data_IF_948364246466
#
_entry.id   IF_948364246466
#
_cell.length_a   1.000
_cell.length_b   1.000
_cell.length_c   1.000
_cell.angle_alpha   90.00
_cell.angle_beta   90.00
_cell.angle_gamma   90.00
#
_symmetry.space_group_name_H-M   'P 1'
#
loop_
_entity.id
_entity.type
_entity.pdbx_description
1 polymer ?
#
# COMPACT_ATOMS: atom_id res chain seq x y z
N UNK A 1 14.43 0.31 -60.30
CA UNK A 1 15.50 -1.12 -60.57
C UNK A 1 14.47 -1.87 -61.15
N UNK A 2 14.52 -3.29 -60.65
CA UNK A 2 13.53 -4.40 -61.22
C UNK A 2 12.95 -4.60 -59.70
N UNK A 3 11.61 -5.21 -60.17
CA UNK A 3 10.44 -5.27 -59.15
C UNK A 3 11.25 -6.31 -57.94
N UNK A 4 12.14 -7.55 -57.98
CA UNK A 4 12.65 -8.03 -56.91
C UNK A 4 13.59 -7.38 -55.80
N UNK A 5 14.43 -6.25 -56.57
CA UNK A 5 15.07 -5.55 -55.82
C UNK A 5 14.04 -4.29 -54.46
N UNK A 6 13.07 -3.83 -55.63
CA UNK A 6 12.38 -3.14 -55.22
C UNK A 6 11.21 -3.55 -53.67
N UNK A 7 11.02 -5.40 -54.14
CA UNK A 7 10.40 -5.66 -53.02
C UNK A 7 11.36 -6.00 -51.92
N UNK A 8 12.82 -6.57 -51.92
CA UNK A 8 13.94 -6.97 -50.76
C UNK A 8 14.06 -5.77 -50.39
N UNK A 9 14.70 -4.62 -50.82
CA UNK A 9 15.00 -3.10 -50.48
C UNK A 9 13.80 -2.53 -49.88
N UNK A 10 12.31 -3.07 -50.24
CA UNK A 10 11.31 -2.59 -49.78
C UNK A 10 11.14 -3.15 -48.03
N UNK A 11 11.35 -4.59 -48.35
CA UNK A 11 11.47 -5.44 -46.85
C UNK A 11 12.20 -4.46 -45.76
N UNK A 12 13.36 -4.73 -46.47
CA UNK A 12 14.67 -4.06 -45.48
C UNK A 12 14.39 -2.51 -45.09
N UNK A 13 14.25 -1.25 -46.04
CA UNK A 13 13.62 -0.03 -45.58
C UNK A 13 12.99 0.10 -45.16
N UNK A 14 11.38 -0.64 -45.24
CA UNK A 14 10.30 -0.81 -44.23
C UNK A 14 10.55 -1.48 -43.17
N UNK A 15 11.16 -2.20 -43.06
CA UNK A 15 11.70 -2.65 -41.51
C UNK A 15 12.51 -2.27 -40.54
N UNK A 16 13.39 -1.69 -41.52
CA UNK A 16 14.41 -0.56 -40.42
C UNK A 16 13.84 0.98 -39.68
N UNK A 17 12.98 0.89 -40.38
CA UNK A 17 12.27 2.20 -40.11
C UNK A 17 10.95 2.17 -39.17
N UNK A 18 10.16 1.08 -39.85
CA UNK A 18 8.95 0.94 -38.87
C UNK A 18 9.53 0.74 -37.34
N UNK A 19 10.92 0.08 -37.34
CA UNK A 19 11.14 -0.72 -36.29
C UNK A 19 11.39 0.86 -35.04
N UNK A 20 11.76 1.70 -35.43
CA UNK A 20 11.86 3.08 -34.94
C UNK A 20 10.24 3.70 -33.49
N UNK A 21 9.10 2.75 -34.33
CA UNK A 21 7.93 2.93 -34.08
C UNK A 21 7.62 1.62 -33.02
N UNK A 22 8.28 0.79 -32.80
CA UNK A 22 8.21 -0.38 -32.41
C UNK A 22 7.11 -1.04 -33.24
N UNK A 23 7.56 -1.06 -34.56
CA UNK A 23 6.23 -1.66 -35.58
C UNK A 23 6.83 -2.74 -36.17
N UNK A 24 6.50 -4.17 -36.09
CA UNK A 24 7.17 -5.32 -36.52
C UNK A 24 6.58 -5.61 -37.93
N UNK A 25 7.09 -6.16 -38.91
CA UNK A 25 6.62 -6.14 -40.07
C UNK A 25 6.23 -7.35 -40.27
N UNK A 26 6.55 -8.76 -39.37
CA UNK A 26 6.49 -9.96 -39.44
C UNK A 26 5.45 -10.41 -38.39
N UNK A 27 5.14 -9.12 -37.90
CA UNK A 27 4.61 -9.40 -36.28
C UNK A 27 2.62 -9.78 -37.38
N UNK A 28 2.07 -9.18 -38.47
CA UNK A 28 1.19 -10.03 -39.16
C UNK A 28 1.73 -10.97 -40.50
N UNK A 29 0.92 -11.44 -40.94
CA UNK A 29 1.59 -11.78 -42.70
C UNK A 29 0.98 -10.82 -43.22
N UNK A 30 -0.05 -9.85 -43.13
CA UNK A 30 -0.84 -9.08 -44.01
C UNK A 30 0.18 -7.43 -43.64
N UNK A 31 1.00 -7.19 -43.16
CA UNK A 31 1.78 -6.26 -42.84
C UNK A 31 2.71 -6.51 -43.62
N UNK A 32 3.80 -7.72 -43.73
CA UNK A 32 4.47 -8.15 -45.20
C UNK A 32 3.72 -8.18 -46.21
N UNK A 33 2.97 -8.63 -46.30
CA UNK A 33 1.80 -8.53 -48.14
C UNK A 33 1.71 -7.23 -47.91
N UNK A 34 1.39 -6.15 -47.51
CA UNK A 34 0.90 -4.68 -47.49
C UNK A 34 2.37 -4.04 -47.53
N UNK A 35 3.47 -4.45 -47.16
CA UNK A 35 4.76 -4.30 -47.71
C UNK A 35 5.41 -4.09 -48.67
N UNK A 36 4.81 -5.81 -49.52
CA UNK A 36 5.35 -5.84 -50.82
C UNK A 36 4.59 -5.30 -51.67
N UNK A 37 2.93 -5.39 -51.81
CA UNK A 37 2.48 -4.12 -52.35
C UNK A 37 2.41 -3.16 -52.63
N UNK A 38 2.44 -2.37 -51.68
CA UNK A 38 3.24 -0.93 -51.24
C UNK A 38 4.54 -0.70 -52.13
N UNK A 39 5.64 -1.28 -51.77
CA UNK A 39 6.88 -1.34 -52.39
C UNK A 39 6.74 -1.33 -53.87
N UNK A 40 5.77 -1.69 -54.45
CA UNK A 40 5.73 -2.04 -55.86
C UNK A 40 4.48 -0.57 -56.85
N UNK A 41 4.32 -0.41 -55.62
CA UNK A 41 2.89 0.77 -55.86
C UNK A 41 3.03 1.67 -56.96
N UNK A 42 4.37 2.42 -56.79
CA UNK A 42 4.41 3.44 -57.39
C UNK A 42 4.90 2.82 -59.04
N UNK A 43 5.12 2.05 -59.30
CA UNK A 43 5.04 1.35 -60.52
C UNK A 43 3.72 1.04 -61.36
N UNK A 44 3.03 1.51 -61.23
CA UNK A 44 1.46 1.35 -61.24
C UNK A 44 1.24 2.07 -62.45
N UNK A 45 2.48 2.86 -62.87
CA UNK A 45 2.60 4.40 -64.17
C UNK A 45 3.10 3.48 -65.10
N UNK A 46 3.19 2.39 -65.23
CA UNK A 46 3.62 1.62 -66.79
C UNK A 46 2.88 0.21 -66.92
N UNK A 47 2.64 0.06 -67.94
CA UNK A 47 1.75 -1.90 -68.20
C UNK A 47 3.04 -2.61 -68.33
N UNK A 48 4.16 -2.25 -68.32
CA UNK A 48 4.86 -3.35 -68.31
C UNK A 48 5.57 -4.27 -66.64
N UNK A 49 5.03 -3.35 -65.82
CA UNK A 49 5.17 -3.62 -64.19
C UNK A 49 4.44 -4.66 -63.71
N UNK A 50 5.44 -5.63 -62.75
CA UNK A 50 4.65 -6.66 -62.27
C UNK A 50 3.00 -6.28 -62.11
N UNK A 51 2.83 -4.54 -61.01
CA UNK A 51 1.76 -3.99 -60.49
C UNK A 51 1.50 -3.58 -61.49
N UNK A 52 1.50 -2.97 -63.09
CA UNK A 52 0.89 -1.65 -63.69
C UNK A 52 0.02 -3.00 -64.71
N UNK A 53 0.56 -4.14 -64.89
CA UNK A 53 -0.24 -5.26 -65.91
C UNK A 53 -1.44 -5.65 -65.33
N UNK A 54 -1.86 -5.54 -64.18
CA UNK A 54 -3.25 -6.06 -63.97
C UNK A 54 -4.16 -4.58 -63.88
N UNK A 55 -3.65 -3.75 -63.96
CA UNK A 55 -4.01 -2.60 -63.76
C UNK A 55 -3.97 -2.05 -65.22
N UNK A 56 -4.05 -2.53 -66.27
CA UNK A 56 -3.92 -1.42 -67.74
C UNK A 56 -4.64 -1.00 -68.25
N UNK A 57 -5.66 -0.57 -67.79
CA UNK A 57 -6.07 0.55 -68.92
C UNK A 57 -5.87 2.41 -67.59
N UNK A 58 -5.58 1.68 -66.69
CA UNK A 58 -5.16 2.94 -65.60
C UNK A 58 -3.79 3.24 -65.78
N UNK A 59 -2.79 2.17 -65.84
CA UNK A 59 -1.16 2.38 -66.17
C UNK A 59 -0.95 2.77 -67.48
N UNK A 60 -1.92 2.20 -68.94
CA UNK A 60 -1.44 3.20 -70.34
C UNK A 60 -1.90 4.25 -70.36
N UNK A 61 -3.24 4.90 -69.37
CA UNK A 61 -3.45 6.25 -69.29
C UNK A 61 -2.14 7.15 -68.83
N UNK A 62 -1.61 6.33 -67.37
CA UNK A 62 -0.80 6.83 -66.95
C UNK A 62 0.80 7.68 -67.75
N UNK A 63 0.66 5.93 -68.30
CA UNK A 63 2.04 6.11 -69.39
C UNK A 63 2.31 7.36 -70.36
N UNK A 64 0.84 6.98 -70.81
CA UNK A 64 0.61 8.04 -72.53
C UNK A 64 0.44 9.39 -71.92
N UNK A 65 0.17 10.07 -70.75
CA UNK A 65 0.07 11.09 -69.85
C UNK A 65 1.00 11.73 -69.98
N UNK A 66 1.88 11.26 -68.59
CA UNK A 66 3.25 11.55 -67.85
C UNK A 66 4.02 11.02 -67.79
N UNK A 67 4.52 9.48 -68.41
CA UNK A 67 5.49 9.13 -68.53
C UNK A 67 5.86 8.15 -67.57
N UNK A 68 6.68 7.09 -67.38
CA UNK A 68 7.18 6.27 -66.62
C UNK A 68 8.36 7.42 -65.41
N UNK A 69 8.22 6.77 -64.44
CA UNK A 69 9.09 7.80 -62.89
C UNK A 69 8.88 9.23 -63.28
N UNK A 70 7.43 9.74 -63.06
CA UNK A 70 6.55 11.14 -63.22
C UNK A 70 5.86 11.12 -61.50
N UNK A 71 4.59 11.02 -62.12
CA UNK A 71 3.33 11.22 -61.21
C UNK A 71 3.82 10.47 -59.87
N UNK A 72 4.13 9.61 -60.11
CA UNK A 72 3.77 8.11 -59.14
C UNK A 72 5.02 8.40 -58.42
N UNK A 73 6.27 8.31 -58.93
CA UNK A 73 7.41 8.64 -58.46
C UNK A 73 8.17 10.24 -57.55
N UNK A 74 6.44 10.59 -57.08
CA UNK A 74 6.66 12.20 -56.52
C UNK A 74 6.18 11.90 -54.89
N UNK A 75 7.67 12.72 -54.21
CA UNK A 75 6.81 13.02 -52.79
C UNK A 75 5.03 13.43 -52.63
N UNK A 76 4.87 13.90 -52.86
CA UNK A 76 3.23 14.21 -53.33
C UNK A 76 2.45 12.97 -53.44
N UNK A 77 2.70 12.17 -54.54
CA UNK A 77 2.21 10.86 -54.44
C UNK A 77 2.17 10.38 -53.52
N UNK A 78 3.57 10.27 -52.47
CA UNK A 78 3.70 9.45 -51.19
C UNK A 78 2.79 9.97 -50.21
N UNK A 79 2.70 10.97 -50.32
CA UNK A 79 1.60 12.04 -49.39
C UNK A 79 0.43 11.48 -49.16
N UNK A 80 -0.04 11.77 -50.69
CA UNK A 80 -1.40 11.59 -50.83
C UNK A 80 -2.10 10.14 -50.71
N UNK A 81 -1.22 8.86 -50.83
CA UNK A 81 -1.53 7.97 -50.85
C UNK A 81 -1.30 7.53 -49.30
N UNK A 82 -0.36 7.88 -48.58
CA UNK A 82 -0.08 7.84 -47.40
C UNK A 82 -1.27 8.55 -46.26
N UNK A 83 -2.04 9.35 -46.76
CA UNK A 83 -3.03 9.81 -45.83
C UNK A 83 -4.22 9.60 -46.38
N UNK A 84 -4.52 8.89 -47.44
CA UNK A 84 -5.55 7.91 -47.69
C UNK A 84 -5.34 6.77 -47.00
N UNK A 85 -4.12 5.61 -46.62
CA UNK A 85 -4.04 5.29 -46.05
C UNK A 85 -4.19 5.13 -44.51
N UNK A 86 -3.83 6.89 -43.88
CA UNK A 86 -4.18 7.04 -42.42
C UNK A 86 -5.73 7.14 -42.01
N UNK A 87 -6.39 7.82 -43.09
CA UNK A 87 -8.03 8.18 -43.57
C UNK A 87 -7.97 6.36 -42.97
N UNK A 88 -8.25 5.67 -43.73
CA UNK A 88 -8.95 4.57 -44.10
C UNK A 88 -8.45 3.50 -42.87
N UNK A 89 -7.54 3.53 -42.23
CA UNK A 89 -6.82 3.36 -40.79
C UNK A 89 -7.66 3.79 -39.39
N UNK A 90 -7.93 6.06 -39.51
CA UNK A 90 -9.01 6.52 -38.53
C UNK A 90 -10.14 5.91 -38.86
N UNK A 91 -10.67 5.26 -39.76
CA UNK A 91 -11.96 4.68 -40.38
C UNK A 91 -12.08 3.67 -39.72
N UNK A 92 -11.20 2.71 -38.96
CA UNK A 92 -11.16 1.40 -38.80
C UNK A 92 -10.99 -0.10 -40.18
N UNK A 93 -11.48 0.75 -40.89
CA UNK A 93 -10.79 -0.55 -42.24
C UNK A 93 -9.87 -0.89 -42.48
N UNK A 94 -9.03 -0.15 -42.18
CA UNK A 94 -7.42 -1.00 -42.37
C UNK A 94 -7.24 -1.00 -40.63
N UNK A 95 -6.31 -2.58 -40.24
CA UNK A 95 -5.93 -2.16 -39.12
C UNK A 95 -4.55 -0.97 -39.09
N UNK A 96 -4.10 -1.00 -36.83
CA UNK A 96 -3.38 -0.15 -36.72
C UNK A 96 -1.64 -0.03 -37.62
N UNK A 97 -1.14 0.46 -37.93
CA UNK A 97 0.27 0.76 -38.45
C UNK A 97 0.55 0.98 -39.72
N UNK A 98 -0.78 0.21 -40.08
CA UNK A 98 -1.01 0.46 -42.00
C UNK A 98 -0.56 1.73 -42.68
N UNK A 99 -0.67 2.68 -41.84
CA UNK A 99 -0.26 3.92 -42.60
C UNK A 99 1.40 4.35 -43.26
N UNK A 100 1.83 3.99 -41.80
CA UNK A 100 3.14 3.66 -41.39
C UNK A 100 3.69 2.93 -42.56
N UNK A 101 3.75 1.82 -42.63
CA UNK A 101 4.50 0.86 -43.41
C UNK A 101 3.49 0.96 -44.85
N UNK A 102 2.74 1.81 -44.95
CA UNK A 102 2.18 2.11 -46.57
C UNK A 102 3.53 3.50 -46.84
N UNK A 103 3.83 4.42 -46.13
CA UNK A 103 4.16 5.26 -45.90
C UNK A 103 6.27 5.26 -46.15
N UNK A 104 6.92 3.81 -45.77
CA UNK A 104 7.56 4.06 -45.87
C UNK A 104 8.47 2.91 -46.95
N UNK A 105 7.11 2.10 -47.04
CA UNK A 105 7.41 0.85 -48.29
C UNK A 105 7.06 1.78 -49.45
N UNK A 106 6.25 2.81 -49.30
CA UNK A 106 6.36 3.28 -50.95
C UNK A 106 7.47 4.78 -50.74
N UNK A 107 8.21 5.20 -50.16
CA UNK A 107 8.93 6.26 -49.96
C UNK A 107 10.49 5.25 -49.95
N UNK A 108 10.44 4.07 -49.84
CA UNK A 108 11.75 3.30 -50.02
C UNK A 108 12.00 2.65 -51.49
N UNK A 109 10.64 2.23 -52.67
CA UNK A 109 10.43 2.47 -53.83
C UNK A 109 11.36 3.80 -54.64
N UNK A 110 10.74 4.90 -54.04
CA UNK A 110 11.24 6.22 -54.30
C UNK A 110 12.82 6.32 -54.14
N UNK A 111 13.19 6.26 -53.04
CA UNK A 111 14.73 5.99 -52.30
C UNK A 111 16.09 5.03 -53.43
N UNK A 112 15.17 3.56 -53.98
CA UNK A 112 16.03 2.65 -54.10
C UNK A 112 15.41 3.02 -56.02
N UNK A 113 15.08 4.11 -56.29
CA UNK A 113 15.10 4.89 -57.95
C UNK A 113 15.87 5.61 -57.90
N UNK A 114 16.17 6.49 -56.89
CA UNK A 114 17.43 7.63 -56.99
C UNK A 114 18.52 7.01 -56.57
N UNK A 115 18.83 6.16 -56.40
CA UNK A 115 19.90 4.95 -56.50
C UNK A 115 20.60 5.00 -58.15
N UNK A 116 19.74 5.00 -58.90
CA UNK A 116 19.67 4.78 -60.14
C UNK A 116 20.30 5.46 -61.18
N UNK A 117 20.73 5.09 -62.33
CA UNK A 117 21.48 6.73 -63.30
C UNK A 117 20.12 7.78 -63.51
N UNK A 118 18.71 7.11 -63.71
CA UNK A 118 17.67 7.96 -64.35
C UNK A 118 17.33 8.79 -63.08
N UNK A 119 17.64 8.43 -62.03
CA UNK A 119 16.82 8.98 -60.47
C UNK A 119 15.33 9.27 -60.43
N UNK A 120 14.60 9.95 -59.39
CA UNK A 120 13.17 10.49 -59.62
C UNK A 120 12.57 11.89 -59.42
N UNK A 121 11.80 12.27 -60.05
CA UNK A 121 11.65 14.15 -60.12
C UNK A 121 10.98 13.67 -58.85
N UNK A 122 11.00 13.69 -57.26
CA UNK A 122 11.04 14.05 -56.09
C UNK A 122 9.87 15.04 -55.83
N UNK A 123 10.50 16.31 -56.27
CA UNK A 123 9.05 17.17 -56.18
C UNK A 123 8.39 17.95 -57.37
N UNK A 124 8.16 16.52 -58.13
CA UNK A 124 7.02 17.01 -58.72
C UNK A 124 5.83 17.24 -58.68
N UNK A 125 4.48 18.03 -59.12
CA UNK A 125 4.87 18.53 -60.28
C UNK A 125 5.55 20.11 -60.15
N UNK A 126 6.01 20.50 -58.83
CA UNK A 126 7.02 22.01 -59.11
C UNK A 126 8.16 21.85 -59.83
N UNK A 127 8.61 20.85 -59.37
CA UNK A 127 9.74 20.13 -60.20
C UNK A 127 10.10 19.11 -60.57
N UNK A 128 10.75 19.41 -62.06
CA UNK A 128 10.94 17.79 -62.96
C UNK A 128 12.17 17.56 -62.92
N UNK A 129 13.71 17.74 -61.92
CA UNK A 129 14.98 18.10 -61.91
C UNK A 129 14.55 16.35 -61.50
N UNK A 130 15.65 15.19 -62.41
CA UNK A 130 15.57 14.34 -61.32
C UNK A 130 16.20 14.13 -59.88
N UNK A 131 15.74 13.94 -59.01
CA UNK A 131 16.64 13.33 -57.60
C UNK A 131 17.57 12.19 -57.94
N UNK A 132 18.82 12.31 -57.83
CA UNK A 132 19.71 11.07 -57.85
C UNK A 132 20.61 10.75 -56.33
N UNK A 133 20.90 10.08 -56.14
CA UNK A 133 21.97 9.46 -54.71
C UNK A 133 22.65 8.58 -55.02
N UNK A 134 23.94 8.40 -54.95
CA UNK A 134 25.08 9.32 -55.00
C UNK A 134 24.97 10.80 -55.74
N UNK A 135 25.79 12.23 -55.39
CA UNK A 135 25.83 12.83 -56.82
C UNK A 135 27.11 12.23 -57.75
N UNK A 136 28.28 11.51 -57.29
CA UNK A 136 28.85 11.18 -58.44
C UNK A 136 27.81 10.08 -59.34
N UNK A 137 28.18 10.17 -60.51
CA UNK A 137 27.29 8.97 -61.73
C UNK A 137 27.69 7.68 -61.41
N UNK A 138 29.24 7.60 -61.26
CA UNK A 138 29.91 6.73 -61.49
C UNK A 138 29.20 5.24 -60.42
N UNK A 139 28.92 5.77 -59.19
CA UNK A 139 28.28 5.15 -58.35
C UNK A 139 27.00 4.78 -57.89
N UNK A 140 26.06 5.09 -59.25
CA UNK A 140 24.85 4.84 -59.45
C UNK A 140 24.57 3.49 -60.06
N UNK A 141 23.54 2.94 -60.09
CA UNK A 141 23.10 1.85 -60.50
C UNK A 141 22.49 1.72 -61.91
N UNK A 142 23.13 0.97 -62.77
CA UNK A 142 22.20 0.96 -64.13
C UNK A 142 21.25 -0.03 -64.01
N UNK A 143 20.25 0.09 -64.47
CA UNK A 143 18.68 -0.32 -64.15
C UNK A 143 18.90 -1.50 -65.45
N UNK A 144 18.68 -2.86 -64.98
CA UNK A 144 18.70 -4.22 -66.05
C UNK A 144 20.28 -4.89 -66.19
N UNK A 145 20.76 -4.05 -65.47
CA UNK A 145 22.35 -4.89 -65.10
C UNK A 145 21.95 -5.86 -64.18
N UNK A 146 21.87 -7.03 -64.83
CA UNK A 146 21.72 -8.49 -64.18
C UNK A 146 22.92 -8.42 -62.76
N UNK A 147 24.40 -8.23 -63.00
CA UNK A 147 25.03 -8.41 -61.93
C UNK A 147 25.20 -7.68 -60.95
N UNK A 148 24.74 -6.34 -61.15
CA UNK A 148 24.43 -5.49 -60.01
C UNK A 148 23.18 -5.36 -59.64
N UNK A 149 22.46 -5.60 -60.36
CA UNK A 149 20.80 -6.22 -59.80
C UNK A 149 21.07 -7.15 -58.57
N UNK A 150 21.61 -8.42 -59.14
CA UNK A 150 21.95 -9.19 -58.35
C UNK A 150 22.06 -9.46 -57.22
N UNK A 151 23.85 -8.79 -57.38
CA UNK A 151 24.72 -8.11 -55.93
C UNK A 151 23.53 -7.44 -55.04
N UNK A 152 22.58 -6.10 -55.46
CA UNK A 152 21.70 -5.37 -54.25
C UNK A 152 20.87 -6.25 -53.66
N UNK A 153 20.17 -7.16 -54.78
CA UNK A 153 18.87 -8.47 -54.74
C UNK A 153 19.65 -9.15 -53.16
N UNK A 154 20.65 -9.60 -53.10
CA UNK A 154 21.63 -10.44 -51.83
C UNK A 154 22.08 -9.31 -51.07
N UNK A 155 22.13 -8.22 -51.16
CA UNK A 155 22.98 -7.83 -49.91
C UNK A 155 21.65 -7.37 -49.43
N UNK A 156 20.02 -6.77 -49.69
CA UNK A 156 19.12 -6.53 -49.26
C UNK A 156 18.90 -7.93 -48.28
N UNK A 157 18.29 -9.07 -49.43
CA UNK A 157 18.35 -9.85 -48.47
C UNK A 157 18.99 -10.53 -46.82
N UNK A 158 20.40 -10.54 -47.06
CA UNK A 158 21.13 -10.54 -46.01
C UNK A 158 21.25 -9.52 -45.07
N UNK A 159 21.17 -8.18 -45.67
CA UNK A 159 20.63 -7.34 -44.34
C UNK A 159 19.62 -7.24 -43.42
N UNK A 160 18.91 -8.13 -44.15
CA UNK A 160 17.02 -8.30 -43.72
C UNK A 160 17.33 -8.94 -42.94
N UNK A 161 17.75 -10.49 -42.80
CA UNK A 161 18.18 -11.63 -41.90
C UNK A 161 19.00 -10.83 -41.01
N UNK A 162 20.27 -10.37 -40.98
CA UNK A 162 21.20 -9.92 -39.80
C UNK A 162 19.79 -8.59 -39.25
N UNK A 163 19.20 -7.84 -39.30
CA UNK A 163 18.40 -7.01 -39.07
C UNK A 163 17.12 -7.85 -38.29
N UNK A 164 17.31 -9.15 -38.43
CA UNK A 164 15.56 -9.68 -38.08
C UNK A 164 14.98 -9.23 -36.49
N UNK A 165 16.52 -9.07 -35.35
CA UNK A 165 16.32 -8.76 -34.32
C UNK A 165 15.77 -7.35 -34.46
N UNK A 166 16.48 -6.55 -35.12
CA UNK A 166 15.85 -4.92 -34.71
C UNK A 166 14.48 -5.21 -35.30
N UNK A 167 13.91 -5.60 -36.62
CA UNK A 167 12.86 -5.98 -36.59
C UNK A 167 11.87 -6.21 -35.87
N UNK A 168 12.02 -7.59 -35.39
CA UNK A 168 10.96 -8.07 -33.99
C UNK A 168 10.89 -7.62 -32.87
N UNK A 169 11.97 -6.93 -32.57
CA UNK A 169 12.25 -6.06 -30.92
C UNK A 169 11.73 -4.53 -31.26
N UNK A 170 11.96 -3.83 -31.97
CA UNK A 170 12.41 -2.47 -32.30
C UNK A 170 13.41 -2.12 -32.03
N UNK A 171 13.68 -0.48 -32.35
CA UNK A 171 15.15 0.15 -32.45
C UNK A 171 15.48 0.27 -31.56
N UNK A 172 14.67 0.51 -30.27
CA UNK A 172 14.80 1.47 -28.85
C UNK A 172 15.20 0.05 -27.78
N UNK A 173 14.55 -0.83 -28.21
CA UNK A 173 14.98 -1.82 -27.51
C UNK A 173 15.98 -2.91 -27.57
N UNK A 174 16.14 -2.87 -29.14
CA UNK A 174 17.47 -3.47 -29.61
C UNK A 174 18.90 -2.66 -29.25
N UNK A 175 18.67 -1.03 -29.03
CA UNK A 175 19.54 0.13 -28.61
C UNK A 175 19.83 -0.39 -26.82
N UNK A 176 19.09 -0.17 -26.17
CA UNK A 176 18.79 -0.72 -24.88
C UNK A 176 19.36 -1.52 -24.74
N UNK A 177 19.26 -2.95 -25.41
CA UNK A 177 19.89 -4.04 -24.65
C UNK A 177 21.24 -4.40 -24.96
N UNK A 178 22.26 -2.71 -25.54
CA UNK A 178 23.75 -2.76 -25.37
C UNK A 178 24.21 -2.23 -24.16
N UNK A 179 22.81 -1.91 -23.39
CA UNK A 179 23.51 -1.84 -21.76
C UNK A 179 22.71 -2.52 -20.67
N UNK A 180 23.47 -2.85 -20.11
CA UNK A 180 23.31 -3.97 -19.00
C UNK A 180 23.21 -2.96 -17.37
N UNK A 181 22.39 -2.34 -17.48
CA UNK A 181 22.08 -1.32 -16.32
C UNK A 181 20.32 -1.42 -15.92
N UNK A 182 19.99 -0.97 -14.83
CA UNK A 182 18.60 -0.89 -14.37
C UNK A 182 18.35 0.25 -15.32
N UNK A 183 18.37 1.99 -15.28
CA UNK A 183 18.23 2.50 -15.74
C UNK A 183 17.62 2.64 -17.53
N UNK A 184 18.17 1.69 -18.32
CA UNK A 184 17.79 1.46 -19.60
C UNK A 184 16.56 0.44 -19.72
N UNK A 185 16.64 -0.18 -18.52
CA UNK A 185 15.66 -1.25 -18.31
C UNK A 185 14.18 -0.47 -17.95
N UNK A 186 14.31 0.38 -17.08
CA UNK A 186 13.52 1.53 -16.34
C UNK A 186 12.61 2.62 -17.72
N UNK A 187 13.53 2.78 -18.52
CA UNK A 187 13.38 3.63 -19.45
C UNK A 187 12.29 2.57 -20.37
N UNK A 188 12.05 1.46 -21.04
CA UNK A 188 11.43 0.74 -21.39
C UNK A 188 10.16 0.59 -20.46
N UNK A 189 10.50 -0.15 -19.22
CA UNK A 189 9.04 -0.49 -18.57
C UNK A 189 8.30 0.49 -18.32
N UNK A 190 8.77 1.94 -18.99
CA UNK A 190 7.58 3.34 -18.55
C UNK A 190 7.20 3.34 -20.23
N UNK A 191 8.01 3.27 -20.87
CA UNK A 191 7.44 3.07 -22.58
C UNK A 191 6.05 2.45 -22.75
N UNK A 192 5.77 1.49 -21.98
CA UNK A 192 4.69 0.53 -22.36
C UNK A 192 4.15 -0.22 -21.08
N UNK A 193 2.71 -1.12 -21.48
CA UNK A 193 2.28 -1.88 -20.50
C UNK A 193 2.54 -3.28 -21.17
N UNK A 194 3.59 -3.36 -21.55
CA UNK A 194 3.92 -4.61 -22.61
C UNK A 194 4.74 -5.21 -21.07
N UNK A 195 4.74 -6.72 -21.44
CA UNK A 195 5.35 -7.58 -20.18
C UNK A 195 6.87 -7.68 -20.70
N UNK A 196 7.79 -7.53 -20.55
CA UNK A 196 8.93 -7.49 -20.73
C UNK A 196 9.96 -9.41 -19.75
N UNK A 197 10.39 -9.78 -20.82
CA UNK A 197 10.64 -10.93 -20.46
C UNK A 197 12.76 -10.24 -20.32
N UNK A 198 13.45 -10.50 -18.96
CA UNK A 198 15.02 -10.19 -19.14
C UNK A 198 15.74 -11.85 -18.92
N UNK A 199 16.62 -11.53 -19.91
CA UNK A 199 17.49 -12.48 -19.71
C UNK A 199 18.95 -12.08 -18.63
N UNK A 200 19.21 -12.66 -17.93
CA UNK A 200 19.94 -11.91 -16.79
C UNK A 200 21.18 -13.06 -15.94
N UNK A 201 22.91 -12.52 -16.26
CA UNK A 201 23.85 -12.89 -15.98
C UNK A 201 23.94 -12.06 -14.85
N UNK A 202 24.22 -12.50 -12.80
CA UNK A 202 24.33 -11.72 -12.33
C UNK A 202 25.48 -12.63 -11.27
N UNK A 203 26.47 -12.01 -10.59
CA UNK A 203 27.01 -12.24 -9.93
C UNK A 203 26.93 -11.14 -8.37
N UNK A 204 26.24 -12.83 -7.21
CA UNK A 204 26.29 -11.96 -5.79
C UNK A 204 27.05 -12.50 -5.32
N UNK A 205 27.86 -12.16 -4.20
CA UNK A 205 29.20 -12.09 -3.93
C UNK A 205 29.70 -13.61 -4.28
N UNK A 206 30.01 -13.36 -5.85
CA UNK A 206 30.76 -13.83 -6.38
C UNK A 206 29.99 -15.50 -6.62
N UNK A 207 28.90 -15.83 -6.08
CA UNK A 207 27.64 -16.65 -6.72
C UNK A 207 27.07 -16.37 -7.70
N UNK A 208 27.03 -16.96 -9.35
CA UNK A 208 26.78 -16.64 -10.04
C UNK A 208 24.86 -16.95 -10.28
N UNK A 209 24.43 -15.98 -10.74
CA UNK A 209 22.94 -16.42 -10.97
C UNK A 209 22.70 -16.08 -12.02
N UNK A 210 22.24 -17.10 -12.86
CA UNK A 210 21.79 -17.35 -14.62
C UNK A 210 20.35 -17.27 -14.90
N UNK A 211 19.66 -16.91 -15.74
CA UNK A 211 18.40 -17.21 -15.94
C UNK A 211 17.84 -16.19 -16.87
N UNK A 212 16.21 -16.55 -17.08
CA UNK A 212 15.40 -15.92 -17.38
C UNK A 212 14.31 -15.64 -16.46
N UNK A 213 13.69 -14.43 -16.58
CA UNK A 213 12.88 -14.01 -15.79
C UNK A 213 11.50 -12.68 -16.03
N UNK A 214 10.35 -12.73 -15.57
CA UNK A 214 10.09 -11.83 -16.12
C UNK A 214 9.84 -10.71 -15.73
N UNK A 215 10.01 -9.14 -16.49
CA UNK A 215 10.24 -7.78 -15.30
C UNK A 215 8.38 -7.82 -14.81
N UNK A 216 8.71 -7.57 -13.45
CA UNK A 216 7.31 -6.85 -13.04
C UNK A 216 7.15 -5.68 -12.49
N UNK A 217 8.51 -5.24 -11.81
CA UNK A 217 8.62 -3.76 -11.39
C UNK A 217 10.12 -3.09 -11.77
N UNK A 218 9.89 -1.98 -12.62
CA UNK A 218 11.36 -1.34 -12.17
C UNK A 218 10.78 0.12 -12.08
N UNK A 219 11.91 0.61 -10.79
CA UNK A 219 11.93 2.22 -11.07
C UNK A 219 14.03 2.67 -11.50
N UNK A 220 14.15 4.08 -11.64
CA UNK A 220 15.62 4.08 -11.57
C UNK A 220 16.67 3.46 -10.59
N UNK A 221 16.43 2.98 -9.99
CA UNK A 221 17.30 2.47 -8.51
C UNK A 221 17.11 1.00 -8.23
N UNK A 222 15.96 0.51 -8.82
CA UNK A 222 15.99 -1.13 -8.61
C UNK A 222 14.87 -2.04 -9.81
N UNK A 223 14.77 -3.22 -9.53
CA UNK A 223 14.01 -3.69 -10.91
C UNK A 223 13.59 -5.75 -10.04
N UNK A 224 12.15 -5.99 -10.18
CA UNK A 224 12.09 -7.11 -9.87
C UNK A 224 12.06 -7.91 -10.78
N UNK A 225 12.52 -9.26 -11.16
CA UNK A 225 12.27 -10.43 -12.02
C UNK A 225 11.68 -11.53 -11.46
N UNK A 226 10.50 -12.00 -11.84
CA UNK A 226 10.37 -13.06 -11.25
C UNK A 226 10.64 -14.59 -11.79
N UNK A 227 11.58 -15.26 -11.26
CA UNK A 227 11.93 -16.18 -12.09
C UNK A 227 11.87 -17.61 -11.20
N UNK A 228 11.30 -18.42 -11.78
CA UNK A 228 11.40 -19.94 -11.41
C UNK A 228 10.97 -19.89 -9.96
N UNK A 229 9.22 -19.01 -9.83
CA UNK A 229 9.06 -18.70 -8.54
C UNK A 229 9.32 -17.83 -7.37
N UNK A 230 10.75 -17.53 -7.74
CA UNK A 230 11.31 -16.40 -6.51
C UNK A 230 11.52 -15.03 -7.36
N UNK A 231 11.39 -14.26 -6.74
CA UNK A 231 12.19 -12.53 -6.88
C UNK A 231 13.33 -12.15 -7.05
N UNK A 232 13.79 -12.24 -8.01
CA UNK A 232 15.30 -11.44 -7.82
C UNK A 232 15.11 -9.63 -7.81
N UNK A 233 15.28 -9.45 -6.48
CA UNK A 233 15.40 -7.61 -6.45
C UNK A 233 16.90 -7.56 -7.26
N UNK A 234 17.38 -6.53 -7.87
CA UNK A 234 18.46 -5.81 -8.26
C UNK A 234 18.26 -4.58 -7.71
N UNK A 235 19.14 -3.60 -6.92
CA UNK A 235 19.36 -2.55 -6.26
C UNK A 235 20.46 -1.95 -6.88
N UNK A 236 20.72 -0.74 -7.47
CA UNK A 236 21.98 -0.01 -7.94
C UNK A 236 22.74 0.15 -6.54
N UNK A 237 24.17 0.08 -6.83
CA UNK A 237 24.74 0.25 -5.87
C UNK A 237 24.75 -0.73 -4.86
N UNK A 238 24.15 -2.26 -4.71
CA UNK A 238 23.75 -2.97 -3.82
C UNK A 238 25.09 -3.62 -3.83
N UNK A 239 25.37 -3.98 -2.45
CA UNK A 239 26.97 -4.39 -2.12
C UNK A 239 27.38 -5.63 -2.27
N UNK A 240 28.37 -6.35 -2.84
CA UNK A 240 27.90 -7.64 -3.88
C UNK A 240 28.02 -8.20 -4.89
N UNK A 241 26.82 -7.22 -6.03
CA UNK A 241 26.11 -7.26 -7.38
C UNK A 241 26.83 -6.69 -8.01
N UNK A 242 27.11 -7.65 -9.16
CA UNK A 242 28.17 -7.35 -10.39
C UNK A 242 27.01 -8.18 -11.30
N UNK A 243 26.56 -6.88 -12.48
CA UNK A 243 25.48 -7.33 -13.40
C UNK A 243 26.45 -7.23 -14.87
N UNK A 244 26.29 -8.88 -15.46
CA UNK A 244 27.37 -8.67 -16.70
C UNK A 244 26.51 -8.88 -17.95
N UNK A 245 24.94 -9.41 -18.16
CA UNK A 245 24.07 -9.15 -18.67
C UNK A 245 22.85 -9.26 -17.91
N UNK A 246 22.16 -8.06 -18.79
CA UNK A 246 20.79 -8.12 -17.94
C UNK A 246 19.84 -7.53 -19.32
N UNK A 247 19.28 -8.04 -20.42
CA UNK A 247 19.22 -7.92 -21.65
C UNK A 247 17.38 -8.12 -21.70
N UNK A 248 16.40 -7.02 -21.81
CA UNK A 248 14.99 -7.29 -22.29
C UNK A 248 14.59 -7.84 -23.56
N UNK A 249 13.62 -8.36 -23.41
CA UNK A 249 13.02 -8.99 -24.52
C UNK A 249 11.57 -8.65 -24.42
N UNK A 250 10.90 -7.91 -25.70
CA UNK A 250 9.56 -8.16 -25.87
C UNK A 250 8.88 -9.52 -25.93
N UNK A 251 7.65 -9.51 -25.41
CA UNK A 251 6.85 -10.57 -24.78
C UNK A 251 5.30 -10.34 -25.90
N UNK A 252 4.70 -11.49 -25.98
CA UNK A 252 2.93 -10.85 -26.85
C UNK A 252 2.35 -10.89 -25.82
N UNK A 253 2.37 -10.54 -24.53
CA UNK A 253 1.35 -10.40 -23.35
C UNK A 253 1.68 -8.93 -22.56
N UNK A 254 0.28 -8.50 -21.95
CA UNK A 254 0.77 -7.27 -21.40
C UNK A 254 1.05 -7.25 -19.83
N UNK A 255 1.98 -6.73 -19.20
CA UNK A 255 1.52 -6.73 -18.03
C UNK A 255 -0.07 -6.65 -17.04
N UNK A 256 -0.21 -7.50 -16.91
CA UNK A 256 -1.95 -7.47 -15.98
C UNK A 256 -1.69 -7.38 -14.83
N UNK A 257 -2.59 -6.46 -13.63
CA UNK A 257 -3.16 -6.62 -12.64
C UNK A 257 -4.23 -7.03 -12.60
N UNK A 258 -4.28 -7.90 -11.25
CA UNK A 258 -5.79 -8.66 -10.87
C UNK A 258 -6.18 -8.03 -9.54
N UNK A 259 -7.48 -7.45 -9.64
CA UNK A 259 -7.81 -6.72 -8.44
C UNK A 259 -8.93 -7.93 -7.26
N UNK A 260 -8.61 -8.29 -6.04
CA UNK A 260 -9.01 -8.52 -5.09
C UNK A 260 -9.60 -7.97 -3.93
N UNK A 261 -10.63 -7.98 -3.65
CA UNK A 261 -11.46 -7.13 -2.62
C UNK A 261 -12.25 -7.94 -1.54
N UNK A 262 -11.99 -7.65 -0.17
CA UNK A 262 -12.09 -8.05 0.63
C UNK A 262 -12.65 -7.59 1.93
N UNK A 263 -13.22 -8.14 2.79
CA UNK A 263 -14.55 -7.58 4.27
C UNK A 263 -14.20 -7.92 5.02
N UNK A 264 -13.60 -7.41 6.59
CA UNK A 264 -13.92 -8.00 7.62
C UNK A 264 -13.03 -9.40 7.97
N UNK A 265 -12.11 -9.30 7.44
CA UNK A 265 -11.30 -10.45 7.24
C UNK A 265 -10.10 -10.57 8.55
N UNK A 266 -9.76 -11.89 8.78
CA UNK A 266 -8.68 -11.83 10.13
C UNK A 266 -7.26 -11.28 9.31
N UNK A 267 -6.47 -11.27 10.07
CA UNK A 267 -4.80 -10.90 9.77
C UNK A 267 -4.59 -12.00 8.93
N UNK A 268 -4.33 -13.79 9.42
CA UNK A 268 -4.00 -14.26 8.80
C UNK A 268 -4.90 -14.77 7.44
N UNK A 269 -5.95 -14.61 7.48
CA UNK A 269 -6.74 -14.77 6.16
C UNK A 269 -5.93 -13.36 5.13
N UNK A 270 -6.09 -12.72 5.42
CA UNK A 270 -4.93 -11.72 4.68
C UNK A 270 -3.95 -12.25 4.29
N UNK A 271 -3.03 -13.03 4.85
CA UNK A 271 -1.96 -12.90 4.98
C UNK A 271 -1.98 -14.71 4.12
N UNK A 272 -2.63 -14.83 4.33
CA UNK A 272 -2.70 -16.76 3.06
C UNK A 272 -3.07 -15.75 1.62
N UNK A 273 -3.97 -14.49 1.49
CA UNK A 273 -4.55 -14.14 0.33
C UNK A 273 -3.13 -13.34 -0.15
N UNK A 274 -2.32 -12.52 0.31
CA UNK A 274 -1.12 -11.45 -0.71
C UNK A 274 -0.32 -12.84 -0.36
N UNK A 275 0.04 -13.71 -0.32
CA UNK A 275 1.24 -15.01 -0.22
C UNK A 275 1.05 -15.28 -1.27
N UNK A 276 2.56 -15.63 -1.69
CA UNK A 276 3.21 -15.41 -3.25
C UNK A 276 2.59 -14.84 -4.25
N UNK A 277 2.27 -13.36 -4.11
CA UNK A 277 1.85 -12.29 -4.93
C UNK A 277 2.44 -11.19 -4.71
N UNK A 278 3.25 -10.70 -5.71
CA UNK A 278 3.92 -9.21 -6.17
C UNK A 278 2.71 -8.36 -5.95
N UNK A 279 2.60 -7.40 -4.86
CA UNK A 279 1.25 -6.29 -5.04
C UNK A 279 1.62 -5.18 -6.02
N UNK A 280 0.90 -4.80 -7.18
CA UNK A 280 1.15 -3.44 -7.54
C UNK A 280 0.71 -2.27 -6.50
N UNK A 281 -0.29 -2.59 -5.82
CA UNK A 281 -1.34 -1.55 -5.12
C UNK A 281 -1.50 -1.81 -4.23
N UNK A 282 -2.07 -1.40 -3.07
CA UNK A 282 -3.45 -1.80 -2.26
C UNK A 282 -3.82 -0.49 -1.14
N UNK A 283 -4.88 -0.66 -0.61
CA UNK A 283 -5.51 0.18 0.14
C UNK A 283 -6.69 -0.79 1.06
N UNK A 284 -6.16 -0.98 2.32
CA UNK A 284 -6.46 -1.71 3.79
C UNK A 284 -6.63 -1.09 4.78
N UNK A 285 -7.76 -0.88 5.32
CA UNK A 285 -7.89 -0.56 6.73
C UNK A 285 -8.24 -1.69 7.53
N UNK A 286 -8.02 -1.82 8.92
CA UNK A 286 -7.80 -2.53 10.22
C UNK A 286 -9.17 -1.82 10.84
N UNK A 287 -9.70 -2.70 12.22
CA UNK A 287 -10.41 -2.03 12.93
C UNK A 287 -9.96 -1.48 14.17
N UNK A 288 -8.52 -1.71 14.06
CA UNK A 288 -7.63 -1.30 15.47
C UNK A 288 -6.12 -1.24 15.23
N UNK A 289 -5.43 -0.42 15.46
CA UNK A 289 -3.56 -0.08 15.08
C UNK A 289 -3.39 -1.69 14.71
N UNK A 290 -2.57 -1.76 13.53
CA UNK A 290 -1.93 -3.24 12.68
C UNK A 290 -0.44 -2.71 12.86
N UNK A 291 0.09 -3.80 12.59
CA UNK A 291 1.63 -3.90 11.90
C UNK A 291 1.40 -4.27 10.77
N UNK A 292 2.44 -4.11 9.93
CA UNK A 292 2.01 -4.18 8.57
C UNK A 292 4.16 -4.81 8.09
N UNK A 293 4.39 -5.46 8.15
CA UNK A 293 5.80 -6.15 7.65
C UNK A 293 6.03 -6.00 6.35
N UNK A 294 7.01 -5.45 5.71
CA UNK A 294 7.43 -5.45 4.47
C UNK A 294 9.03 -5.74 4.64
N UNK A 295 9.63 -5.66 3.52
CA UNK A 295 10.91 -6.19 3.31
C UNK A 295 11.72 -4.85 3.77
N UNK A 296 11.61 -3.86 3.59
CA UNK A 296 12.36 -2.70 4.26
C UNK A 296 12.34 -1.93 5.74
N UNK A 297 10.62 -2.29 5.94
CA UNK A 297 10.04 -1.67 7.13
C UNK A 297 8.82 -2.11 7.69
N UNK A 298 8.56 -1.45 8.82
CA UNK A 298 7.83 -1.95 9.34
C UNK A 298 6.57 -0.73 9.54
N UNK A 299 5.12 -0.82 9.36
CA UNK A 299 4.86 0.15 9.32
C UNK A 299 3.75 0.33 10.41
N UNK A 300 3.14 0.75 11.50
CA UNK A 300 1.97 0.66 12.37
C UNK A 300 0.86 1.96 12.39
N UNK A 301 -0.46 1.54 11.74
CA UNK A 301 -1.37 2.28 11.81
C UNK A 301 -2.80 1.34 11.61
N UNK A 302 -3.65 2.39 11.34
CA UNK A 302 -5.06 1.90 11.03
C UNK A 302 -5.49 1.40 9.41
N UNK A 303 -4.47 2.58 8.32
CA UNK A 303 -4.52 2.86 7.07
C UNK A 303 -3.57 2.03 5.93
N UNK A 304 -3.27 1.29 5.49
CA UNK A 304 -1.89 1.11 4.44
C UNK A 304 -2.71 0.83 3.30
N UNK A 305 -1.42 1.98 2.58
CA UNK A 305 -1.70 2.29 1.19
C UNK A 305 -0.10 1.93 0.82
N UNK A 306 0.45 0.60 -0.13
CA UNK A 306 1.52 0.40 -0.49
C UNK A 306 1.43 -0.05 -1.54
N UNK A 307 2.68 0.28 -2.69
CA UNK A 307 2.70 0.09 -3.76
C UNK A 307 4.21 -0.62 -3.96
N UNK A 308 3.98 -1.73 -5.18
CA UNK A 308 4.89 -2.59 -5.24
C UNK A 308 5.56 -3.49 -4.54
N UNK A 309 5.21 -4.26 -3.56
CA UNK A 309 5.22 -4.92 -2.68
C UNK A 309 5.42 -6.25 -2.84
N UNK A 310 6.14 -7.10 -2.35
CA UNK A 310 5.64 -8.68 -2.11
C UNK A 310 6.00 -9.02 -0.93
N UNK A 311 5.85 -9.97 -0.33
CA UNK A 311 6.44 -11.04 1.19
C UNK A 311 5.55 -10.02 2.35
N UNK A 312 4.26 -9.04 1.61
CA UNK A 312 3.42 -8.59 2.96
C UNK A 312 3.17 -9.45 4.02
N UNK A 313 3.22 -8.99 5.27
CA UNK A 313 2.70 -9.98 6.37
C UNK A 313 2.17 -8.60 7.17
N UNK A 314 1.37 -8.87 7.77
CA UNK A 314 -0.08 -8.45 8.42
C UNK A 314 0.03 -9.08 9.99
N UNK A 315 -0.04 -7.95 11.17
CA UNK A 315 0.13 -8.59 12.41
C UNK A 315 -0.75 -8.08 13.58
N UNK A 316 -1.30 -8.33 14.32
CA UNK A 316 -1.43 -7.79 15.38
C UNK A 316 -0.43 -6.69 15.86
N UNK A 317 -0.61 -5.60 16.50
CA UNK A 317 0.08 -5.05 17.23
C UNK A 317 1.14 -5.44 18.72
N UNK A 318 1.90 -5.85 19.02
CA UNK A 318 2.12 -6.51 19.79
C UNK A 318 2.43 -4.85 21.12
N UNK A 319 1.61 -5.19 21.81
CA UNK A 319 1.67 -3.66 23.02
C UNK A 319 2.90 -4.20 23.91
N UNK A 320 3.44 -2.65 23.91
CA UNK A 320 5.08 -4.23 24.95
C UNK A 320 4.16 -4.51 26.28
N UNK A 321 4.51 -5.79 26.71
CA UNK A 321 4.04 -6.53 27.71
C UNK A 321 4.04 -5.87 29.04
N UNK A 322 4.95 -4.25 28.91
CA UNK A 322 4.83 -3.58 30.23
C UNK A 322 3.56 -2.84 30.28
N UNK A 323 2.86 -3.71 30.87
CA UNK A 323 2.01 -2.77 31.45
C UNK A 323 2.29 -2.06 32.44
N UNK A 324 2.83 -0.72 32.88
CA UNK A 324 2.24 -0.42 33.96
C UNK A 324 1.20 -0.25 34.77
N UNK A 325 1.12 -1.57 35.38
CA UNK A 325 -0.56 -1.34 36.29
C UNK A 325 0.00 0.10 36.88
N UNK A 326 -1.22 0.83 36.30
CA UNK A 326 -1.82 2.12 37.16
C UNK A 326 -2.74 1.41 38.69
N UNK A 327 -1.61 0.99 39.41
CA UNK A 327 -2.43 0.61 40.65
C UNK A 327 -3.89 1.20 41.01
N UNK A 328 -4.75 0.27 40.99
CA UNK A 328 -5.88 1.08 41.54
C UNK A 328 -6.23 1.45 42.69
N UNK A 329 -6.11 2.33 42.82
CA UNK A 329 -6.11 3.59 44.49
C UNK A 329 -7.37 3.51 44.75
N UNK A 330 -8.52 3.15 43.88
CA UNK A 330 -9.55 3.01 44.09
C UNK A 330 -10.56 2.97 45.95
N UNK A 331 -10.02 1.39 45.98
CA UNK A 331 -10.23 0.97 47.19
C UNK A 331 -9.21 1.45 48.53
N UNK A 332 -7.73 1.51 48.05
CA UNK A 332 -7.08 2.60 49.02
C UNK A 332 -7.83 3.74 49.68
N UNK A 333 -8.11 4.84 48.46
CA UNK A 333 -8.63 5.82 48.65
C UNK A 333 -9.92 6.07 49.37
N UNK A 334 -11.20 4.97 48.93
CA UNK A 334 -12.47 4.41 49.47
C UNK A 334 -12.30 4.34 51.25
N UNK A 335 -11.42 3.15 51.23
CA UNK A 335 -10.50 2.95 52.73
C UNK A 335 -10.40 4.28 53.81
N UNK A 336 -9.54 5.30 52.85
CA UNK A 336 -8.81 6.29 53.81
C UNK A 336 -10.01 6.96 54.24
N UNK A 337 -10.84 7.30 53.05
CA UNK A 337 -11.94 8.28 53.43
C UNK A 337 -13.32 7.45 54.64
N UNK A 338 -13.02 6.56 54.85
CA UNK A 338 -13.78 5.51 55.44
C UNK A 338 -12.92 5.56 57.00
N UNK A 339 -11.97 5.01 57.19
CA UNK A 339 -10.95 5.69 58.32
C UNK A 339 -10.64 7.18 59.04
N UNK A 340 -10.98 8.35 57.99
CA UNK A 340 -11.35 9.61 58.53
C UNK A 340 -12.96 9.97 58.91
N UNK A 341 -13.64 9.27 58.37
CA UNK A 341 -14.86 9.21 58.70
C UNK A 341 -14.86 8.74 60.18
N UNK A 342 -14.31 7.30 60.69
CA UNK A 342 -14.36 6.70 62.08
C UNK A 342 -13.48 7.51 62.94
N UNK A 343 -12.58 7.80 62.73
CA UNK A 343 -11.93 8.84 63.70
C UNK A 343 -12.73 10.10 63.77
N UNK A 344 -13.29 10.84 63.12
CA UNK A 344 -14.12 11.94 63.33
C UNK A 344 -15.37 11.24 64.56
N UNK A 345 -16.03 10.61 64.54
CA UNK A 345 -17.15 9.51 65.40
C UNK A 345 -16.40 9.04 66.67
N UNK A 346 -15.14 8.65 66.54
CA UNK A 346 -14.33 8.44 67.82
C UNK A 346 -13.81 9.78 68.97
N UNK A 347 -13.62 11.40 67.76
CA UNK A 347 -13.47 12.41 68.43
C UNK A 347 -14.73 12.55 69.31
N UNK A 348 -15.73 12.77 68.43
CA UNK A 348 -17.24 13.18 69.05
C UNK A 348 -17.83 12.21 69.82
N UNK A 349 -17.33 10.84 70.04
CA UNK A 349 -17.96 10.02 71.38
C UNK A 349 -17.07 10.50 72.83
N UNK A 350 -15.91 10.76 72.50
CA UNK A 350 -14.60 11.49 73.89
C UNK A 350 -15.29 12.84 74.18
N UNK A 351 -15.57 13.52 73.11
CA UNK A 351 -16.41 15.06 73.65
C UNK A 351 -17.62 14.32 74.83
N UNK A 352 -18.01 13.68 73.96
CA UNK A 352 -19.65 13.38 74.85
C UNK A 352 -19.48 12.76 76.00
N UNK A 353 -18.09 12.03 75.99
CA UNK A 353 -17.82 11.21 77.36
C UNK A 353 -17.44 12.33 78.51
N UNK A 354 -16.78 13.10 78.13
CA UNK A 354 -16.45 14.08 78.80
C UNK A 354 -17.30 15.07 79.34
N UNK A 355 -18.62 15.56 78.49
CA UNK A 355 -19.87 16.49 78.98
C UNK A 355 -20.55 15.48 79.90
N UNK A 356 -20.76 13.76 79.76
CA UNK A 356 -21.06 12.96 80.78
C UNK A 356 -20.67 13.08 81.96
N UNK A 357 -19.52 13.12 82.26
CA UNK A 357 -18.83 12.97 83.12
C UNK A 357 -18.51 14.34 83.86
N UNK A 358 -18.72 15.05 83.21
CA UNK A 358 -18.78 16.68 84.45
C UNK A 358 -20.60 16.98 84.98
N UNK A 359 -21.37 16.23 83.90
CA UNK A 359 -22.30 16.39 84.04
C UNK A 359 -23.07 15.65 85.47
N UNK A 360 -22.41 14.00 85.30
CA UNK A 360 -22.45 13.27 86.32
C UNK A 360 -21.75 13.99 87.93
N UNK A 361 -20.92 14.23 88.01
CA UNK A 361 -20.34 15.75 89.22
C UNK A 361 -20.81 16.56 89.51
N UNK A 362 -21.58 17.17 88.12
CA UNK A 362 -22.44 18.19 89.20
C UNK A 362 -23.81 17.91 89.77
N UNK A 363 -23.96 17.17 89.07
CA UNK A 363 -25.74 16.16 89.94
C UNK A 363 -25.12 15.50 90.77
N UNK A 364 -23.69 15.08 91.15
CA UNK A 364 -23.47 14.31 92.59
C UNK A 364 -23.15 15.37 93.93
N UNK A 365 -23.13 16.62 93.25
CA UNK A 365 -22.25 17.80 93.64
C UNK A 365 -23.56 18.51 94.52
N UNK A 366 -24.31 18.07 93.96
CA UNK A 366 -25.76 19.46 94.02
C UNK A 366 -26.72 18.09 94.98
N UNK A 367 -26.13 17.06 94.79
CA UNK A 367 -27.00 15.97 96.39
C UNK A 367 -26.41 15.67 97.11
N UNK A 368 -25.42 16.01 97.20
CA UNK A 368 -24.15 15.25 98.37
C UNK A 368 -24.94 16.22 99.53
N UNK A 369 -24.79 17.45 99.69
CA UNK A 369 -26.16 17.47 101.05
C UNK A 369 -27.11 16.20 101.25
N UNK A 370 -27.78 16.36 100.42
CA UNK A 370 -28.95 15.39 101.39
C UNK A 370 -28.54 14.06 101.12
N UNK A 371 -27.48 13.33 100.47
CA UNK A 371 -27.10 11.83 100.78
C UNK A 371 -26.12 12.21 101.92
N UNK A 372 -25.80 13.63 102.52
CA UNK A 372 -25.16 13.36 104.05
C UNK A 372 -25.81 13.48 105.05
N UNK A 373 -26.89 14.58 104.51
CA UNK A 373 -28.20 14.14 105.94
C UNK A 373 -28.58 13.11 106.41
N UNK A 374 -28.77 12.61 105.36
CA UNK A 374 -29.42 10.84 105.54
C UNK A 374 -28.43 10.09 105.89
N UNK A 375 -27.07 10.03 106.12
CA UNK A 375 -25.82 9.38 106.95
C UNK A 375 -25.77 10.44 107.91
N UNK A 376 -26.34 11.27 108.31
CA UNK A 376 -26.50 11.72 109.72
C UNK A 376 -27.19 11.67 110.67
N UNK A 377 -28.22 11.05 109.64
CA UNK A 377 -29.46 10.68 110.73
C UNK A 377 -29.23 9.27 110.81
N UNK A 378 -28.56 8.47 109.55
CA UNK A 378 -28.65 7.37 110.49
C UNK A 378 -27.32 6.90 111.47
N UNK A 379 -26.10 7.70 111.67
CA UNK A 379 -25.50 8.08 112.54
C UNK A 379 -26.19 8.30 114.17
N UNK A 380 -26.47 9.41 113.71
CA UNK A 380 -27.64 10.08 115.35
C UNK A 380 -28.64 8.83 115.90
N UNK A 381 -29.13 7.92 114.65
CA UNK A 381 -30.23 7.01 115.25
C UNK A 381 -29.12 5.92 116.02
N UNK A 382 -28.14 5.27 115.52
CA UNK A 382 -26.99 4.71 116.14
C UNK A 382 -26.75 4.85 117.04
N UNK A 383 -26.38 6.70 117.26
CA UNK A 383 -25.34 6.64 118.61
C UNK A 383 -27.23 6.99 119.82
N UNK A 384 -28.08 7.22 119.29
CA UNK A 384 -29.34 7.32 120.20
C UNK A 384 -29.38 6.10 120.77
N UNK A 385 -29.42 4.90 120.09
CA UNK A 385 -29.82 3.63 120.22
C UNK A 385 -28.85 2.70 121.60
N UNK A 386 -27.43 3.73 121.90
CA UNK A 386 -26.51 3.14 123.14
C UNK A 386 -26.36 4.58 123.97
N UNK A 387 -27.25 5.54 123.94
CA UNK A 387 -27.02 6.58 124.51
C UNK A 387 -27.95 6.11 126.23
N UNK A 388 -27.10 6.75 127.08
CA UNK A 388 -27.96 6.99 128.53
C UNK A 388 -28.29 8.30 129.30
N UNK A 389 -26.79 9.19 128.75
CA UNK A 389 -27.57 10.53 129.15
C UNK A 389 -28.97 11.48 128.31
N UNK A 390 -30.00 11.94 129.44
CA UNK A 390 -31.12 12.51 129.16
C UNK A 390 -31.00 13.94 127.96
N UNK A 391 -30.33 14.39 128.67
CA UNK A 391 -29.42 15.57 127.89
C UNK A 391 -28.89 15.12 126.54
N UNK A 392 -28.25 14.40 126.23
CA UNK A 392 -28.02 13.50 124.98
C UNK A 392 -28.84 13.29 124.24
N UNK A 393 -29.63 12.45 124.65
CA UNK A 393 -30.78 11.57 124.11
C UNK A 393 -31.60 12.23 123.30
N UNK A 394 -32.04 14.20 124.47
CA UNK A 394 -32.90 14.79 123.75
C UNK A 394 -32.07 15.84 122.73
N UNK A 395 -30.86 15.91 122.56
CA UNK A 395 -30.42 16.79 121.48
C UNK A 395 -30.26 15.80 119.84
N UNK A 396 -29.71 14.99 120.54
CA UNK A 396 -29.78 13.76 118.68
C UNK A 396 -31.54 13.59 118.88
N UNK A 397 -32.53 13.74 119.40
CA UNK A 397 -33.91 13.59 118.81
C UNK A 397 -33.93 14.79 118.11
N UNK A 398 -33.84 15.84 118.68
CA UNK A 398 -33.78 17.04 118.18
C UNK A 398 -33.45 17.29 116.73
N UNK A 399 -31.81 16.90 116.94
CA UNK A 399 -30.77 17.12 115.31
C UNK A 399 -31.14 15.84 114.33
N UNK A 400 -32.58 14.94 115.00
CA UNK A 400 -32.91 13.82 113.79
C UNK A 400 -33.97 14.43 113.02
N UNK A 401 -35.22 15.22 114.11
CA UNK A 401 -36.34 15.85 113.87
C UNK A 401 -35.81 16.98 112.87
N UNK A 402 -34.82 18.10 113.19
CA UNK A 402 -34.20 19.10 112.20
C UNK A 402 -33.76 18.58 110.90
N UNK A 403 -33.29 17.05 110.77
CA UNK A 403 -32.53 16.60 109.43
C UNK A 403 -33.76 15.75 108.84
N UNK A 404 -34.74 14.81 108.97
CA UNK A 404 -36.06 14.54 108.89
C UNK A 404 -36.78 15.54 107.85
N UNK A 405 -36.49 16.78 109.18
CA UNK A 405 -37.88 18.07 108.25
C UNK A 405 -37.08 18.79 106.78
N UNK A 406 -35.33 18.34 106.82
CA UNK A 406 -34.61 18.86 105.79
C UNK A 406 -34.90 17.98 104.59
N UNK A 407 -35.24 16.58 105.39
CA UNK A 407 -35.60 15.41 103.59
C UNK A 407 -36.91 15.62 103.74
N UNK A 408 -37.63 15.73 104.31
CA UNK A 408 -39.06 16.55 103.33
C UNK A 408 -38.82 17.64 102.24
N UNK A 409 -38.35 18.38 102.64
CA UNK A 409 -38.28 19.46 101.90
C UNK A 409 -37.28 19.76 100.86
N UNK A 410 -36.41 18.43 100.72
CA UNK A 410 -35.32 18.92 99.97
C UNK A 410 -35.33 16.83 99.24
N UNK A 411 -35.06 16.73 97.68
CA UNK A 411 -35.25 15.41 97.02
C UNK A 411 -34.04 15.82 95.66
N UNK A 412 -33.48 14.42 96.07
CA UNK A 412 -32.53 14.42 94.71
C UNK A 412 -32.93 14.75 93.28
N UNK A 413 -32.12 15.78 93.13
CA UNK A 413 -32.45 16.15 91.76
C UNK A 413 -31.59 15.36 90.67
N UNK A 414 -32.78 14.95 89.67
CA UNK A 414 -32.40 14.14 88.23
C UNK A 414 -31.96 15.05 87.18
N UNK A 415 -30.93 14.80 86.33
CA UNK A 415 -30.56 15.81 84.87
C UNK A 415 -31.18 15.36 83.68
N UNK A 416 -32.52 15.72 82.94
CA UNK A 416 -32.50 15.47 81.98
C UNK A 416 -31.48 15.56 80.38
N UNK A 417 -30.71 16.79 80.77
CA UNK A 417 -29.32 16.57 80.16
C UNK A 417 -28.49 15.06 79.82
N UNK A 418 -28.45 15.08 81.35
CA UNK A 418 -27.44 13.54 81.53
C UNK A 418 -27.98 12.40 80.80
N UNK A 419 -29.29 12.39 80.37
CA UNK A 419 -29.68 10.86 79.90
C UNK A 419 -29.74 11.42 78.27
N UNK A 420 -30.25 12.58 77.88
CA UNK A 420 -29.91 13.55 76.67
C UNK A 420 -28.57 12.86 76.09
N UNK A 421 -27.12 12.79 76.66
CA UNK A 421 -26.10 12.65 76.61
C UNK A 421 -25.60 11.14 76.47
N UNK A 422 -26.47 10.27 77.20
CA UNK A 422 -26.17 8.71 77.50
C UNK A 422 -27.02 8.35 75.70
N UNK A 423 -28.09 8.71 75.52
CA UNK A 423 -28.84 8.59 74.46
C UNK A 423 -27.70 9.37 73.19
N UNK A 424 -27.15 10.28 73.16
CA UNK A 424 -26.44 10.76 71.95
C UNK A 424 -25.40 10.10 71.97
N UNK A 425 -24.59 9.55 72.98
CA UNK A 425 -23.27 8.58 73.03
C UNK A 425 -23.48 7.36 72.69
N UNK A 426 -24.76 6.80 72.81
CA UNK A 426 -24.97 5.45 72.68
C UNK A 426 -25.58 5.22 70.41
N UNK A 427 -25.73 6.22 70.39
CA UNK A 427 -26.36 6.92 68.87
C UNK A 427 -24.46 6.38 68.11
N UNK A 428 -23.69 7.56 68.44
CA UNK A 428 -22.53 7.18 67.67
C UNK A 428 -21.67 5.80 67.68
N UNK A 429 -22.10 5.62 69.27
CA UNK A 429 -20.85 4.25 69.34
C UNK A 429 -21.86 3.16 68.18
N UNK A 430 -23.13 3.29 67.52
CA UNK A 430 -23.74 2.44 66.91
C UNK A 430 -23.36 2.98 65.20
N UNK A 431 -22.63 3.97 64.85
CA UNK A 431 -22.66 4.75 63.63
C UNK A 431 -20.84 4.32 63.57
N UNK A 432 -20.21 3.67 64.73
CA UNK A 432 -18.81 3.70 64.84
C UNK A 432 -18.30 2.09 64.52
N UNK A 433 -20.10 0.96 64.69
CA UNK A 433 -19.14 0.04 64.94
C UNK A 433 -19.86 -0.39 62.89
N UNK A 434 -20.46 0.19 62.06
CA UNK A 434 -20.79 -0.12 60.99
C UNK A 434 -19.38 -0.02 59.77
N UNK A 435 -19.55 -1.42 59.05
CA UNK A 435 -18.43 -2.13 58.33
C UNK A 435 -17.83 -1.17 57.04
N UNK A 436 -17.05 -1.46 56.99
CA UNK A 436 -16.73 -1.04 55.83
C UNK A 436 -17.20 -1.78 54.24
N UNK A 437 -17.69 -1.38 53.15
CA UNK A 437 -18.33 -1.79 52.04
C UNK A 437 -17.71 -1.27 50.70
N UNK A 438 -16.79 -2.11 49.84
CA UNK A 438 -15.98 -2.00 48.47
C UNK A 438 -17.10 -1.60 47.59
N UNK A 439 -17.31 -0.64 46.72
CA UNK A 439 -17.90 -0.45 46.06
C UNK A 439 -17.15 -0.47 44.36
N UNK A 440 -16.71 -1.36 43.45
CA UNK A 440 -16.24 -1.72 42.15
C UNK A 440 -17.01 -1.31 40.94
N UNK A 441 -16.71 -0.11 40.14
CA UNK A 441 -16.70 0.02 39.06
C UNK A 441 -15.93 -0.50 37.78
N UNK A 442 -15.60 -1.63 37.59
CA UNK A 442 -15.35 -2.09 36.43
C UNK A 442 -15.72 -2.67 35.25
N UNK A 443 -16.49 -1.93 34.61
CA UNK A 443 -17.05 -2.50 33.07
C UNK A 443 -15.90 -3.50 31.79
N UNK A 444 -15.47 -4.23 32.15
CA UNK A 444 -15.27 -4.96 30.76
C UNK A 444 -16.32 -5.18 29.73
N UNK A 445 -15.57 -4.39 28.72
CA UNK A 445 -16.26 -4.83 27.56
C UNK A 445 -15.01 -5.76 26.82
N UNK A 446 -15.70 -6.74 26.07
CA UNK A 446 -14.40 -7.38 25.22
C UNK A 446 -13.84 -6.93 24.34
N UNK A 447 -12.41 -7.11 24.04
CA UNK A 447 -11.82 -6.53 22.91
C UNK A 447 -12.23 -6.77 21.37
N UNK A 448 -13.13 -6.26 20.57
CA UNK A 448 -13.07 -7.03 19.71
C UNK A 448 -11.80 -7.69 18.82
N UNK A 449 -12.20 -8.36 18.04
CA UNK A 449 -10.86 -8.96 16.80
C UNK A 449 -10.45 -7.99 16.05
N UNK A 450 -9.20 -7.98 15.60
CA UNK A 450 -8.83 -7.11 14.41
C UNK A 450 -8.66 -8.17 13.12
N UNK A 451 -9.71 -7.09 12.54
CA UNK A 451 -10.18 -7.05 11.19
C UNK A 451 -9.46 -6.03 10.45
N UNK A 452 -9.46 -6.55 8.99
CA UNK A 452 -9.17 -6.05 8.03
C UNK A 452 -10.01 -5.96 6.68
N UNK A 453 -10.58 -4.96 5.75
CA UNK A 453 -10.95 -4.58 4.58
C UNK A 453 -10.93 -3.85 3.92
N UNK A 454 -10.70 -3.99 2.81
CA UNK A 454 -10.18 -3.14 1.58
C UNK A 454 -9.81 -3.78 0.35
N UNK A 455 -8.65 -3.62 -0.40
CA UNK A 455 -8.43 -4.37 -1.49
C UNK A 455 -7.20 -4.17 -2.08
N UNK A 456 -6.49 -5.25 -2.56
CA UNK A 456 -5.56 -5.11 -2.94
C UNK A 456 -5.01 -5.93 -5.12
N UNK A 457 -4.18 -5.11 -5.93
CA UNK A 457 -3.86 -5.45 -7.42
C UNK A 457 -2.49 -6.41 -7.25
N UNK A 458 -2.77 -7.54 -7.47
CA UNK A 458 -1.29 -7.95 -7.86
C UNK A 458 -1.42 -8.40 -9.44
N UNK A 459 -0.26 -8.74 -9.76
CA UNK A 459 0.25 -8.95 -10.86
C UNK A 459 0.23 -10.30 -11.44
N UNK A 460 0.00 -9.77 -13.10
CA UNK A 460 -0.65 -11.90 -13.21
C UNK A 460 0.12 -11.91 -14.55
N UNK A 461 1.35 -13.13 -14.22
CA UNK A 461 1.77 -13.52 -15.28
C UNK A 461 1.70 -14.70 -16.19
N UNK A 462 2.37 -14.91 -17.10
CA UNK A 462 1.35 -16.11 -17.88
C UNK A 462 1.92 -17.46 -17.48
N UNK A 463 1.01 -18.48 -17.31
CA UNK A 463 1.92 -19.63 -16.56
C UNK A 463 3.29 -19.62 -17.93
N UNK A 464 3.82 -19.83 -16.68
CA UNK A 464 5.18 -21.00 -17.90
C UNK A 464 5.06 -22.05 -18.36
N UNK A 465 5.19 -21.77 -19.70
CA UNK A 465 5.16 -23.39 -20.62
C UNK A 465 6.30 -23.78 -20.16
N UNK A 466 6.41 -24.94 -19.64
CA UNK A 466 6.95 -26.04 -19.09
C UNK A 466 7.16 -26.39 -20.56
N UNK A 467 8.75 -26.49 -20.71
CA UNK A 467 9.56 -27.04 -21.72
C UNK A 467 8.90 -28.37 -21.63
N UNK A 468 8.09 -28.81 -22.90
CA UNK A 468 7.59 -29.98 -23.15
C UNK A 468 9.15 -30.87 -23.05
N UNK A 469 9.50 -31.86 -22.18
CA UNK A 469 10.48 -32.88 -22.13
C UNK A 469 10.56 -33.83 -23.64
N UNK A 470 11.70 -33.55 -24.19
CA UNK A 470 11.72 -34.19 -25.49
C UNK A 470 11.28 -35.86 -25.29
N UNK A 471 10.67 -36.24 -25.44
CA UNK A 471 10.15 -37.83 -25.07
C UNK A 471 10.90 -38.51 -26.33
N UNK A 472 12.21 -38.81 -25.81
CA UNK A 472 13.11 -39.90 -27.04
C UNK A 472 11.61 -40.98 -26.51
N UNK A 473 12.11 -41.52 -27.81
CA UNK A 473 10.99 -42.65 -28.22
C UNK A 473 11.14 -43.27 -29.61
#
# INVERSE_FOLDING_TARGET
MTAPNHIAGGILFTGIFTSLWNVNIFAEPTYLATTILISLLPDIDTPKSIIGKPFYPISKWLYRRYGHRTITHSLLATIIITLLAFIFQKLQIIPEHYALITFFAYFGHLLLDMLTTTGVPLLYPFWRNPCVIPGNPNYRFSTGNLKQEGVLFIVFLCSSALMNNLFTQGFWLTYNQQFNDITHIYREFKKSNKLYKIDYDLYHFQKPIKGTGYLVYADFQQLYIVSNDTIIRLREGQQGLKINTLKPYNTNHLLTTKRVSFSHITADSLNILVDDKFISYTKITATEKADVITLERKLHDYYFELKNEHNLYFSKSLKDTLKIETIDHSEANQRLKYEENRLKIQQQILEKQTQIAQEEANIKAINEPYYKALEEIKTAKQKLATETDSYQINELKNQIITLQKYLENNHPKDSRNLALLKVQLSGLNAQLNKPFQYISNKKNTPKSPLLFSGYFDYFVLPKQEKKGGSGGG
#
